data_IF_843988463451
#
_entry.id   IF_843988463451
#
_cell.length_a   1.000
_cell.length_b   1.000
_cell.length_c   1.000
_cell.angle_alpha   90.00
_cell.angle_beta   90.00
_cell.angle_gamma   90.00
#
_symmetry.space_group_name_H-M   'P 1'
#
loop_
_entity.id
_entity.type
_entity.pdbx_description
1 polymer ?
#
# COMPACT_ATOMS: atom_id res chain seq x y z
N UNK A 1 11.91 2.22 -12.78
CA UNK A 1 11.11 2.91 -13.67
C UNK A 1 10.11 3.93 -13.63
N UNK A 2 10.24 5.40 -13.82
CA UNK A 2 9.69 6.36 -13.78
C UNK A 2 8.52 5.45 -14.65
N UNK A 3 7.13 6.50 -13.83
CA UNK A 3 5.64 6.24 -14.39
C UNK A 3 5.34 7.53 -14.72
N UNK A 4 5.22 8.16 -15.58
CA UNK A 4 5.15 9.57 -15.84
C UNK A 4 3.05 9.82 -16.23
N UNK A 5 2.41 8.30 -16.35
CA UNK A 5 0.71 8.44 -16.27
C UNK A 5 0.41 7.21 -15.84
N UNK A 6 -0.80 6.77 -15.56
CA UNK A 6 -1.46 5.22 -15.22
C UNK A 6 -1.32 4.99 -16.26
N UNK A 7 -1.13 3.48 -16.13
CA UNK A 7 -0.82 2.76 -16.88
C UNK A 7 -1.84 1.06 -16.49
N UNK A 8 -2.76 0.52 -17.20
CA UNK A 8 -3.01 -0.75 -16.51
C UNK A 8 -2.88 -2.04 -17.83
N UNK A 9 -2.00 -3.01 -17.25
CA UNK A 9 -1.99 -4.06 -18.03
C UNK A 9 -3.28 -5.14 -17.70
N UNK A 10 -4.13 -6.01 -18.30
CA UNK A 10 -4.65 -6.76 -18.41
C UNK A 10 -4.24 -8.07 -19.20
N UNK A 11 -4.76 -9.24 -18.17
CA UNK A 11 -4.60 -10.79 -18.95
C UNK A 11 -5.39 -11.44 -18.50
N UNK A 12 -6.05 -11.87 -19.74
CA UNK A 12 -7.40 -12.63 -19.86
C UNK A 12 -6.94 -13.84 -19.28
N UNK A 13 -7.82 -14.60 -18.29
CA UNK A 13 -7.96 -15.99 -17.31
C UNK A 13 -9.31 -15.77 -17.42
N UNK A 14 -10.18 -16.71 -17.43
CA UNK A 14 -11.19 -17.10 -16.71
C UNK A 14 -11.12 -17.57 -15.26
N UNK A 15 -11.65 -17.06 -14.81
CA UNK A 15 -11.37 -17.19 -13.35
C UNK A 15 -12.76 -16.47 -12.44
N UNK A 16 -13.61 -17.14 -11.54
CA UNK A 16 -14.44 -16.35 -10.39
C UNK A 16 -14.12 -15.35 -9.57
N UNK A 17 -12.73 -15.12 -9.15
CA UNK A 17 -12.17 -13.60 -9.24
C UNK A 17 -11.16 -13.15 -9.68
N UNK A 18 -11.21 -11.65 -9.98
CA UNK A 18 -9.84 -11.04 -10.23
C UNK A 18 -9.25 -10.53 -9.45
N UNK A 19 -7.69 -10.48 -9.63
CA UNK A 19 -6.86 -10.10 -9.02
C UNK A 19 -6.60 -9.00 -9.74
N UNK A 20 -6.07 -7.68 -8.66
CA UNK A 20 -5.50 -6.42 -8.78
C UNK A 20 -4.70 -6.03 -8.36
N UNK A 21 -3.24 -5.45 -8.78
CA UNK A 21 -2.43 -5.05 -8.62
C UNK A 21 -2.01 -3.61 -8.62
N UNK A 22 -1.98 -2.62 -7.33
CA UNK A 22 -1.60 -1.22 -7.72
C UNK A 22 -0.01 -0.80 -6.96
N UNK A 23 0.43 -0.38 -8.15
CA UNK A 23 1.72 0.09 -7.54
C UNK A 23 2.40 1.12 -8.10
N UNK A 24 3.25 2.13 -7.20
CA UNK A 24 3.84 3.21 -7.80
C UNK A 24 5.09 3.52 -7.06
N UNK A 25 5.95 4.15 -7.25
CA UNK A 25 7.43 4.59 -7.07
C UNK A 25 7.08 5.53 -6.01
N UNK A 26 8.03 5.91 -5.12
CA UNK A 26 8.09 7.05 -4.26
C UNK A 26 9.39 7.26 -4.42
N UNK A 27 10.02 8.59 -3.62
CA UNK A 27 11.52 8.73 -3.52
C UNK A 27 12.21 7.90 -3.01
N UNK A 28 13.46 7.76 -2.38
CA UNK A 28 14.37 6.68 -1.73
C UNK A 28 14.20 6.61 0.01
N UNK A 29 14.47 5.66 0.16
CA UNK A 29 14.42 5.24 1.75
C UNK A 29 14.66 6.87 2.69
N UNK A 30 14.05 7.71 3.48
CA UNK A 30 14.10 8.39 4.44
C UNK A 30 13.58 8.10 5.70
N UNK A 31 14.57 8.73 6.55
CA UNK A 31 14.50 7.81 8.09
C UNK A 31 13.26 8.53 8.55
N UNK A 32 13.32 9.87 8.73
CA UNK A 32 12.51 11.03 8.83
C UNK A 32 10.86 10.66 8.71
N UNK A 33 10.40 10.10 7.36
CA UNK A 33 9.32 9.62 6.94
C UNK A 33 8.84 7.97 7.75
N UNK A 34 9.87 7.43 8.35
CA UNK A 34 9.44 5.97 8.97
C UNK A 34 8.50 5.79 9.76
N UNK A 35 8.07 6.70 11.02
CA UNK A 35 7.33 6.45 11.73
C UNK A 35 5.68 6.86 10.97
N UNK A 36 5.33 7.99 10.12
CA UNK A 36 4.20 8.65 9.63
C UNK A 36 4.04 7.52 9.05
N UNK A 37 5.11 6.52 7.80
CA UNK A 37 4.87 5.49 6.71
C UNK A 37 4.27 4.67 7.92
N UNK A 38 5.08 4.30 9.00
CA UNK A 38 4.17 3.42 10.12
C UNK A 38 2.91 3.45 10.40
N UNK A 39 2.46 3.99 10.63
CA UNK A 39 0.92 4.48 11.08
C UNK A 39 -0.19 4.79 9.67
N UNK A 40 0.77 5.15 8.82
CA UNK A 40 -0.12 5.29 7.11
C UNK A 40 -0.69 3.49 7.18
N UNK A 41 0.35 3.05 7.26
CA UNK A 41 0.77 1.51 6.77
C UNK A 41 -0.92 0.56 7.69
N UNK A 42 -0.68 1.19 8.94
CA UNK A 42 -1.33 0.67 9.76
C UNK A 42 -3.31 1.57 10.00
N UNK A 43 -3.07 2.37 9.66
CA UNK A 43 -4.61 3.29 9.67
C UNK A 43 -4.92 3.03 8.05
N UNK A 44 -4.31 2.73 6.95
CA UNK A 44 -4.92 2.60 5.57
C UNK A 44 -5.35 0.90 5.12
N UNK A 45 -3.96 0.01 5.64
CA UNK A 45 -4.30 -0.32 4.46
C UNK A 45 -3.79 -2.27 4.69
N UNK A 46 -3.38 -2.06 6.39
CA UNK A 46 -2.57 -3.40 6.38
C UNK A 46 -3.48 -4.15 8.17
N UNK A 47 -4.32 -3.33 8.48
CA UNK A 47 -4.96 -3.90 10.01
C UNK A 47 -6.70 -4.22 9.23
N UNK A 48 -7.26 -5.16 9.78
CA UNK A 48 -8.51 -5.33 10.14
C UNK A 48 -9.24 -4.04 10.27
N UNK A 49 -9.33 -3.07 10.92
CA UNK A 49 -9.67 -2.28 11.35
C UNK A 49 -9.28 -0.58 10.24
N UNK A 50 -8.66 -1.01 9.43
CA UNK A 50 -7.95 -0.12 8.12
C UNK A 50 -9.21 1.02 7.16
N UNK A 51 -8.78 1.59 6.48
CA UNK A 51 -9.39 1.78 5.42
C UNK A 51 -10.15 1.51 4.57
N UNK A 52 -8.86 0.42 4.13
CA UNK A 52 -8.98 -0.19 2.55
C UNK A 52 -9.91 -1.60 3.31
N UNK A 53 -9.86 -2.05 3.81
CA UNK A 53 -10.31 -2.79 4.45
C UNK A 53 -12.14 -2.75 4.90
N UNK A 54 -12.42 -2.20 5.73
CA UNK A 54 -13.65 -1.69 5.90
C UNK A 54 -14.28 -0.87 4.56
N UNK A 55 -13.69 -0.18 3.95
CA UNK A 55 -14.29 0.42 3.00
C UNK A 55 -15.06 -0.65 1.91
N UNK A 56 -13.83 -1.23 0.95
CA UNK A 56 -14.13 -2.22 -0.48
C UNK A 56 -14.79 -3.91 0.48
N UNK A 57 -14.57 -4.35 1.57
CA UNK A 57 -14.64 -4.95 2.05
C UNK A 57 -16.04 -5.44 2.90
N UNK A 58 -16.12 -4.25 3.67
CA UNK A 58 -17.09 -4.29 4.65
C UNK A 58 -18.43 -3.64 4.61
N UNK A 59 -18.10 -2.26 3.52
CA UNK A 59 -18.75 -1.67 3.99
C UNK A 59 -19.63 -1.63 2.35
N UNK A 60 -19.02 -1.57 1.27
CA UNK A 60 -19.19 -2.25 -0.13
C UNK A 60 -19.29 -3.06 -0.56
N UNK A 61 -18.96 -4.08 0.01
CA UNK A 61 -19.03 -5.50 -0.64
C UNK A 61 -18.32 -5.67 -2.17
N UNK A 62 -17.40 -4.65 -2.60
CA UNK A 62 -16.67 -5.01 -3.58
C UNK A 62 -15.49 -5.76 -3.59
N UNK A 63 -14.86 -6.37 -2.56
CA UNK A 63 -13.64 -7.19 -2.88
C UNK A 63 -13.96 -8.44 -1.65
N UNK A 64 -13.23 -9.17 -1.94
CA UNK A 64 -12.83 -10.79 -0.73
C UNK A 64 -11.66 -10.36 -0.01
N UNK A 65 -10.99 -9.57 -0.63
CA UNK A 65 -9.56 -9.18 -0.16
C UNK A 65 -9.16 -7.81 -0.53
N UNK A 66 -8.89 -7.18 0.33
CA UNK A 66 -8.10 -5.77 -0.14
C UNK A 66 -7.17 -5.43 1.13
N UNK A 67 -5.92 -4.98 0.40
CA UNK A 67 -4.95 -4.40 1.33
C UNK A 67 -4.27 -3.24 0.66
N UNK A 68 -3.78 -2.75 1.40
CA UNK A 68 -2.64 -1.18 0.84
C UNK A 68 -1.03 -1.26 1.93
N UNK A 69 -0.21 -1.01 1.35
CA UNK A 69 0.97 -1.18 1.88
C UNK A 69 1.92 -0.07 1.23
N UNK A 70 2.49 1.35 1.76
CA UNK A 70 3.47 1.90 1.34
C UNK A 70 4.89 1.06 2.10
N UNK A 71 5.43 0.92 1.44
CA UNK A 71 6.81 -0.22 1.65
C UNK A 71 7.68 0.44 1.62
N UNK A 72 9.04 0.94 2.96
CA UNK A 72 9.64 1.65 2.49
C UNK A 72 11.12 0.77 1.94
N UNK A 73 12.11 1.47 1.31
CA UNK A 73 13.25 0.51 0.63
C UNK A 73 14.36 -0.09 2.04
N UNK A 74 14.63 -1.29 1.41
CA UNK A 74 15.35 -2.06 2.23
C UNK A 74 16.88 -1.39 2.67
N UNK A 75 17.22 -0.22 1.58
CA UNK A 75 18.90 0.16 1.62
C UNK A 75 18.45 2.49 1.51
N UNK A 76 19.25 2.82 1.57
CA UNK A 76 18.91 4.12 1.60
C UNK A 76 18.97 5.08 0.24
N UNK A 77 19.51 3.55 -0.36
CA UNK A 77 19.30 4.17 -2.20
C UNK A 77 18.63 3.17 -2.81
N UNK A 78 17.52 2.90 -2.07
CA UNK A 78 16.62 1.97 -2.35
C UNK A 78 15.25 2.91 -2.28
N UNK A 79 14.07 2.97 -3.59
CA UNK A 79 12.91 2.98 -3.85
C UNK A 79 11.98 3.01 -3.00
N UNK A 80 11.08 3.84 -2.03
CA UNK A 80 10.23 3.62 -1.44
C UNK A 80 9.04 3.22 -2.43
N UNK A 81 7.88 2.18 -2.18
CA UNK A 81 7.01 1.53 -3.34
C UNK A 81 5.43 1.62 -2.20
N UNK A 82 4.40 2.10 -3.12
CA UNK A 82 3.15 1.88 -2.73
C UNK A 82 2.95 0.98 -3.48
N UNK A 83 2.22 0.03 -2.51
CA UNK A 83 1.18 -1.60 -2.57
C UNK A 83 -0.01 -1.69 -2.55
N UNK A 84 -0.83 -2.01 -3.60
CA UNK A 84 -2.16 -2.30 -3.02
C UNK A 84 -2.86 -3.34 -3.80
N UNK A 85 -3.59 -4.02 -3.41
CA UNK A 85 -3.83 -5.64 -3.58
C UNK A 85 -5.77 -5.44 -3.48
N UNK A 86 -6.19 -6.12 -4.71
CA UNK A 86 -7.82 -6.69 -3.99
C UNK A 86 -8.12 -7.63 -5.15
N UNK A 87 -8.31 -8.55 -4.24
CA UNK A 87 -9.01 -9.95 -5.04
C UNK A 87 -10.91 -9.54 -5.13
N UNK A 88 -11.71 -9.21 -6.19
CA UNK A 88 -12.76 -8.90 -6.61
C UNK A 88 -13.75 -10.00 -7.22
N UNK A 89 -14.87 -9.84 -7.28
CA UNK A 89 -15.69 -10.71 -8.47
C UNK A 89 -15.23 -9.87 -9.76
N UNK A 90 -15.23 -10.85 -10.19
CA UNK A 90 -14.59 -10.33 -11.86
C UNK A 90 -16.03 -9.02 -12.01
N UNK A 91 -17.19 -9.27 -12.19
CA UNK A 91 -17.99 -8.47 -12.23
C UNK A 91 -18.20 -7.28 -12.23
N UNK A 92 -17.03 -6.93 -10.66
CA UNK A 92 -17.01 -5.87 -9.67
C UNK A 92 -15.68 -5.01 -9.82
N UNK A 93 -14.81 -5.65 -10.93
CA UNK A 93 -13.13 -5.29 -10.91
C UNK A 93 -13.10 -4.15 -11.05
N UNK A 94 -13.91 -3.33 -12.31
CA UNK A 94 -13.82 -1.82 -12.13
C UNK A 94 -14.13 -1.20 -11.00
N UNK A 95 -15.18 -1.33 -10.97
CA UNK A 95 -16.30 -0.49 -9.35
C UNK A 95 -15.25 -1.21 -8.34
N UNK A 96 -14.67 -1.77 -8.20
CA UNK A 96 -13.33 -2.08 -6.98
C UNK A 96 -12.21 -1.28 -6.90
N UNK A 97 -11.39 -1.63 -8.40
CA UNK A 97 -10.56 -0.34 -8.82
C UNK A 97 -10.74 1.35 -8.30
N UNK A 98 -12.00 1.07 -9.10
CA UNK A 98 -12.25 2.92 -9.08
C UNK A 98 -12.47 3.27 -7.22
N UNK A 99 -12.87 2.66 -6.80
CA UNK A 99 -13.04 2.65 -5.15
C UNK A 99 -12.09 2.91 -4.53
N UNK A 100 -10.83 1.81 -4.98
CA UNK A 100 -9.57 1.70 -4.31
C UNK A 100 -8.81 2.69 -4.79
N UNK A 101 -8.68 2.87 -6.29
CA UNK A 101 -7.83 4.58 -6.22
C UNK A 101 -8.39 5.70 -5.66
N UNK A 102 -9.96 5.53 -5.86
CA UNK A 102 -10.53 7.24 -5.09
C UNK A 102 -9.93 7.29 -3.19
N UNK A 103 -9.62 5.94 -2.54
CA UNK A 103 -9.42 5.38 -1.43
C UNK A 103 -8.11 6.58 -1.24
N UNK A 104 -7.20 5.51 -2.12
CA UNK A 104 -5.81 6.37 -2.11
C UNK A 104 -5.53 8.04 -2.45
N UNK A 105 -6.19 8.22 -3.32
CA UNK A 105 -6.17 10.43 -3.50
C UNK A 105 -6.98 10.87 -2.59
N UNK A 106 -8.51 10.12 -2.03
CA UNK A 106 -9.19 10.83 -1.15
C UNK A 106 -9.24 9.35 0.15
N UNK A 107 -8.11 9.70 0.69
CA UNK A 107 -7.91 8.77 2.09
C UNK A 107 -9.08 9.58 3.16
N UNK A 108 -10.17 8.83 3.51
CA UNK A 108 -11.15 9.69 4.56
C UNK A 108 -10.25 9.69 6.08
N UNK A 109 -10.26 11.06 6.92
CA UNK A 109 -10.20 11.13 7.93
C UNK A 109 -10.91 10.95 8.99
N UNK A 110 -10.07 9.99 10.42
CA UNK A 110 -11.11 9.88 11.34
C UNK A 110 -10.26 10.16 12.74
N UNK A 111 -10.42 10.69 13.58
CA UNK A 111 -9.35 10.70 14.84
C UNK A 111 -9.60 9.30 15.47
N UNK A 112 -10.68 8.68 15.50
CA UNK A 112 -11.22 7.61 16.02
C UNK A 112 -9.88 6.48 15.87
N UNK A 113 -9.80 6.01 14.12
CA UNK A 113 -9.13 5.16 13.09
C UNK A 113 -7.64 5.36 13.37
N UNK A 114 -7.31 6.96 13.79
CA UNK A 114 -5.74 7.17 14.18
C UNK A 114 -5.52 7.06 15.28
N UNK A 115 -6.47 7.00 16.54
CA UNK A 115 -5.78 7.00 17.53
C UNK A 115 -5.89 5.30 18.03
N UNK A 116 -7.01 4.69 17.52
CA UNK A 116 -6.51 3.06 17.43
C UNK A 116 -5.51 2.75 16.72
N UNK A 117 -4.75 3.21 15.48
CA UNK A 117 -4.07 2.85 14.88
C UNK A 117 -2.43 3.26 16.19
N UNK A 118 -2.61 4.63 16.15
CA UNK A 118 -1.39 5.24 17.18
C UNK A 118 -1.02 3.95 18.39
N UNK A 119 -2.03 3.69 18.81
CA UNK A 119 -2.30 2.91 19.60
C UNK A 119 -1.72 1.63 19.67
N UNK A 120 -2.04 0.64 18.94
CA UNK A 120 -2.08 -0.38 18.57
C UNK A 120 -0.26 -0.52 17.87
N UNK A 121 0.44 0.71 17.49
CA UNK A 121 1.88 0.48 17.30
C UNK A 121 2.69 0.49 17.92
N UNK A 122 2.34 1.72 19.52
CA UNK A 122 3.00 1.97 20.81
C UNK A 122 2.70 0.31 21.54
N UNK A 123 1.44 -0.36 21.13
CA UNK A 123 1.61 -0.96 21.73
C UNK A 123 2.70 -2.76 21.50
N UNK A 124 2.68 -2.17 20.04
CA UNK A 124 3.87 -3.45 19.17
C UNK A 124 5.14 -2.92 20.20
N UNK A 125 5.34 -1.54 19.78
CA UNK A 125 6.75 -0.95 20.66
C UNK A 125 6.93 -1.90 22.08
N UNK A 126 6.13 -1.48 22.48
CA UNK A 126 6.05 -2.10 24.04
C UNK A 126 6.06 -3.71 24.47
N UNK A 127 5.84 -4.38 23.42
CA UNK A 127 5.55 -5.51 23.85
C UNK A 127 6.48 -6.57 22.94
N UNK A 128 6.67 -6.03 21.87
CA UNK A 128 8.09 -6.69 21.03
C UNK A 128 9.05 -6.62 21.10
N UNK A 129 9.72 -7.59 21.52
CA UNK A 129 11.39 -8.07 21.65
C UNK A 129 12.14 -8.44 20.65
N UNK A 130 13.03 -8.15 20.11
CA UNK A 130 14.11 -8.80 19.19
C UNK A 130 14.67 -10.12 20.14
N UNK A 131 14.39 -10.90 19.84
CA UNK A 131 14.80 -12.21 20.59
C UNK A 131 16.58 -12.21 20.14
N UNK A 132 17.26 -13.07 21.03
CA UNK A 132 18.93 -13.33 20.59
C UNK A 132 19.18 -13.77 19.15
N UNK A 133 18.27 -14.43 18.14
CA UNK A 133 18.78 -14.88 16.90
C UNK A 133 18.62 -14.03 15.69
N UNK A 134 17.35 -12.94 16.60
CA UNK A 134 17.55 -11.61 15.58
C UNK A 134 17.96 -10.57 15.54
N UNK A 135 19.23 -10.72 17.04
CA UNK A 135 19.63 -9.12 16.93
C UNK A 135 21.12 -8.59 15.86
N UNK A 136 21.47 -9.99 15.27
CA UNK A 136 22.59 -9.57 14.27
C UNK A 136 21.49 -9.07 12.81
N UNK A 137 20.65 -9.79 12.73
CA UNK A 137 19.59 -9.05 11.30
C UNK A 137 19.48 -7.31 11.54
N UNK A 138 19.01 -7.55 12.74
CA UNK A 138 18.51 -5.78 13.30
C UNK A 138 19.31 -5.01 12.77
N UNK A 139 20.46 -4.97 13.65
CA UNK A 139 21.92 -4.54 13.81
C UNK A 139 22.05 -4.06 12.04
N UNK A 140 21.93 -5.47 11.30
CA UNK A 140 22.53 -5.46 9.83
C UNK A 140 21.21 -4.76 9.38
N UNK A 141 20.00 -4.39 9.49
CA UNK A 141 19.11 -4.34 8.85
C UNK A 141 19.40 -2.26 9.15
N UNK A 142 19.52 -2.07 10.18
CA UNK A 142 19.49 -0.75 10.94
C UNK A 142 21.27 0.17 10.03
N UNK A 143 21.79 -0.95 10.06
CA UNK A 143 22.94 -0.24 9.14
C UNK A 143 22.99 -0.04 7.42
N UNK A 144 22.72 -0.88 7.11
CA UNK A 144 21.67 -1.04 5.59
C UNK A 144 21.39 0.20 5.01
N UNK A 145 20.48 0.79 6.45
CA UNK A 145 19.49 2.26 6.67
C UNK A 145 19.97 3.71 6.82
N UNK A 146 21.76 3.37 7.41
CA UNK A 146 22.68 4.40 7.70
C UNK A 146 22.18 4.90 9.16
N UNK A 147 21.54 3.85 9.89
CA UNK A 147 21.16 3.94 11.33
C UNK A 147 22.14 3.97 12.37
N UNK A 148 22.63 4.24 13.11
CA UNK A 148 23.42 4.18 14.03
C UNK A 148 22.45 3.98 15.08
N UNK A 149 22.90 2.66 15.75
CA UNK A 149 22.42 1.89 17.01
C UNK A 149 20.36 1.72 16.66
N UNK A 150 20.19 1.59 17.73
CA UNK A 150 18.56 1.22 17.86
C UNK A 150 17.70 2.29 18.05
N UNK A 151 16.69 2.39 16.75
CA UNK A 151 15.73 3.54 15.91
C UNK A 151 14.60 3.22 17.21
N UNK A 152 14.53 2.38 17.62
CA UNK A 152 12.84 2.26 18.17
C UNK A 152 12.94 3.19 19.26
N UNK A 153 13.89 3.60 20.40
CA UNK A 153 12.92 4.43 21.44
C UNK A 153 12.94 5.50 20.32
N UNK A 154 13.42 6.64 19.78
CA UNK A 154 13.51 7.71 19.19
C UNK A 154 12.23 7.89 18.36
N UNK A 155 12.04 6.73 17.38
CA UNK A 155 11.02 6.23 16.71
C UNK A 155 9.42 5.98 17.98
N UNK A 156 9.84 5.63 18.93
CA UNK A 156 8.58 5.29 19.77
C UNK A 156 8.21 6.31 20.19
N UNK A 157 9.08 7.87 20.63
CA UNK A 157 8.60 8.81 21.16
C UNK A 157 8.13 9.41 20.54
N UNK A 158 8.79 9.61 18.41
CA UNK A 158 8.48 10.36 17.39
C UNK A 158 6.75 9.90 17.69
N UNK A 159 6.29 8.84 17.49
CA UNK A 159 5.09 8.28 17.68
C UNK A 159 4.18 8.41 18.42
N UNK A 160 4.35 8.98 19.61
CA UNK A 160 3.68 9.68 20.75
C UNK A 160 3.10 11.13 20.49
N UNK A 161 4.31 11.52 19.81
CA UNK A 161 3.54 12.90 19.22
C UNK A 161 3.14 13.69 17.74
N UNK A 162 3.10 12.83 17.43
CA UNK A 162 2.26 12.56 16.00
C UNK A 162 0.59 12.56 15.89
N UNK A 163 0.23 13.23 15.45
CA UNK A 163 -1.39 14.14 14.71
C UNK A 163 -1.61 13.50 13.74
N UNK A 164 -3.69 13.92 13.47
CA UNK A 164 -3.88 13.35 12.34
C UNK A 164 -2.97 13.94 11.20
N UNK A 165 -3.13 15.53 11.45
CA UNK A 165 -2.37 16.46 10.17
C UNK A 165 -0.82 15.67 9.88
N UNK A 166 -0.22 15.25 10.61
CA UNK A 166 1.26 14.36 10.13
C UNK A 166 1.29 13.37 8.77
N UNK A 167 -0.60 12.80 10.12
CA UNK A 167 -0.87 11.72 8.85
C UNK A 167 -1.30 11.88 6.97
N UNK A 168 -1.94 12.98 7.21
CA UNK A 168 -2.25 13.90 6.30
C UNK A 168 -1.25 14.23 5.22
N UNK A 169 -0.81 14.71 6.03
CA UNK A 169 0.84 15.45 5.34
C UNK A 169 1.38 14.31 4.34
N UNK A 170 1.77 13.07 5.25
CA UNK A 170 2.05 12.12 4.72
C UNK A 170 1.40 11.80 3.68
N UNK A 171 0.39 11.47 3.74
CA UNK A 171 -0.70 10.87 2.56
C UNK A 171 -0.88 11.65 1.33
N UNK A 172 -0.82 13.14 1.60
CA UNK A 172 -0.34 14.02 0.76
C UNK A 172 0.82 14.30 -0.43
N UNK A 173 1.62 13.85 0.36
CA UNK A 173 3.38 14.01 0.14
C UNK A 173 3.60 12.66 -0.97
N UNK A 174 2.99 11.62 -0.41
CA UNK A 174 3.78 10.43 -0.66
C UNK A 174 2.93 9.38 -1.59
N UNK A 175 1.36 9.60 -1.62
CA UNK A 175 0.84 8.89 -2.06
C UNK A 175 0.14 9.58 -2.82
N UNK A 176 -0.58 10.96 -2.82
CA UNK A 176 -2.21 11.41 -3.60
C UNK A 176 -1.48 11.67 -4.58
N UNK A 177 -2.46 11.30 -6.23
CA UNK A 177 -2.33 11.93 -7.22
C UNK A 177 -0.84 11.58 -7.83
N UNK A 178 -0.88 10.30 -7.32
CA UNK A 178 0.54 10.03 -8.08
C UNK A 178 0.22 8.55 -9.57
N UNK A 179 0.78 8.92 -10.35
CA UNK A 179 0.37 8.15 -11.60
C UNK A 179 0.96 6.59 -10.99
N UNK A 180 -0.30 5.18 -11.54
CA UNK A 180 0.04 4.30 -10.91
C UNK A 180 0.09 3.58 -12.10
N UNK A 181 0.87 2.31 -11.60
CA UNK A 181 1.29 0.83 -12.63
C UNK A 181 0.08 -0.11 -11.95
N UNK A 182 -1.20 -0.80 -12.97
CA UNK A 182 -2.29 -1.76 -12.57
C UNK A 182 -1.89 -2.59 -13.22
N UNK A 183 -1.85 -3.76 -12.44
CA UNK A 183 -2.17 -4.82 -13.21
C UNK A 183 -3.29 -5.63 -12.87
N UNK A 184 -4.41 -6.71 -13.83
CA UNK A 184 -4.96 -6.93 -13.36
C UNK A 184 -4.98 -8.47 -14.37
N UNK A 185 -5.35 -9.42 -13.37
CA UNK A 185 -5.67 -10.67 -14.04
C UNK A 185 -7.12 -11.17 -13.51
N UNK A 186 -8.18 -11.35 -14.45
CA UNK A 186 -9.33 -11.75 -14.46
C UNK A 186 -9.95 -11.94 -16.10
N UNK A 187 -11.21 -12.59 -16.16
CA UNK A 187 -12.15 -13.23 -16.62
C UNK A 187 -12.37 -11.71 -17.70
N UNK A 188 -11.47 -11.40 -18.80
CA UNK A 188 -12.27 -10.13 -20.01
C UNK A 188 -13.18 -10.39 -20.56
N UNK A 189 -13.74 -11.50 -20.61
CA UNK A 189 -15.22 -11.76 -21.26
C UNK A 189 -16.58 -10.93 -19.90
N UNK A 190 -16.07 -10.50 -19.33
CA UNK A 190 -16.64 -10.31 -17.62
C UNK A 190 -15.90 -8.50 -17.85
N UNK A 191 -15.04 -8.51 -17.78
CA UNK A 191 -14.22 -7.23 -17.18
C UNK A 191 -14.71 -5.63 -18.64
N UNK A 192 -15.08 -5.10 -17.96
CA UNK A 192 -15.43 -4.13 -19.27
C UNK A 192 -14.30 -3.10 -18.91
N UNK A 193 -13.15 -3.58 -20.18
CA UNK A 193 -12.33 -2.99 -20.37
C UNK A 193 -12.39 -1.31 -21.00
N UNK A 194 -12.95 -1.54 -21.33
CA UNK A 194 -13.66 0.18 -21.98
C UNK A 194 -14.06 1.29 -21.12
N UNK A 195 -14.07 0.21 -19.74
CA UNK A 195 -14.61 0.86 -18.36
C UNK A 195 -13.20 1.34 -17.78
N UNK A 196 -12.24 0.83 -17.90
CA UNK A 196 -11.06 0.87 -17.36
C UNK A 196 -10.10 1.89 -17.81
N UNK A 197 -10.31 2.13 -19.15
CA UNK A 197 -9.81 3.54 -20.00
C UNK A 197 -10.03 4.65 -19.36
N UNK A 198 -10.85 5.04 -18.33
CA UNK A 198 -11.59 5.94 -17.46
C UNK A 198 -10.36 6.52 -16.43
N UNK A 199 -9.11 5.23 -15.80
CA UNK A 199 -8.29 5.04 -15.01
C UNK A 199 -7.01 5.63 -16.03
N UNK A 200 -6.69 4.74 -16.43
CA UNK A 200 -5.20 5.07 -17.81
C UNK A 200 -5.27 4.48 -18.73
N UNK A 201 -4.04 4.19 -19.15
CA UNK A 201 -4.15 3.68 -20.64
C UNK A 201 -3.87 1.77 -20.70
N UNK A 202 -5.07 1.46 -21.06
CA UNK A 202 -5.17 -0.33 -21.17
C UNK A 202 -4.17 -0.53 -21.96
N UNK A 203 -3.60 -1.62 -21.55
CA UNK A 203 -2.68 -2.73 -22.37
C UNK A 203 -2.88 -4.11 -22.33
N UNK A 204 -3.32 -5.07 -22.99
CA UNK A 204 -3.49 -6.51 -22.55
C UNK A 204 -2.64 -7.30 -22.75
N UNK A 205 -2.08 -8.33 -22.29
CA UNK A 205 -0.74 -8.45 -22.08
C UNK A 205 -0.92 -10.21 -22.21
N UNK A 206 -0.06 -10.74 -23.21
CA UNK A 206 -0.59 -12.24 -23.33
C UNK A 206 0.39 -13.11 -22.41
N UNK A 207 -0.15 -14.67 -21.43
CA UNK A 207 0.89 -14.67 -20.45
C UNK A 207 2.38 -15.01 -21.46
N UNK A 208 2.39 -15.48 -22.60
CA UNK A 208 3.58 -15.91 -23.05
C UNK A 208 5.08 -14.84 -23.37
N UNK A 209 4.33 -13.60 -23.35
CA UNK A 209 4.93 -12.32 -23.24
C UNK A 209 5.53 -12.30 -22.03
N UNK A 210 5.26 -12.62 -20.98
CA UNK A 210 5.30 -12.74 -19.54
C UNK A 210 6.72 -13.50 -19.04
N UNK A 211 7.28 -14.79 -20.02
CA UNK A 211 7.99 -15.56 -19.34
C UNK A 211 9.39 -16.01 -21.02
N UNK A 212 10.27 -15.03 -20.46
CA UNK A 212 11.22 -15.49 -21.67
C UNK A 212 11.96 -16.56 -21.23
N UNK A 213 12.46 -17.47 -21.79
CA UNK A 213 12.61 -18.38 -22.26
C UNK A 213 14.72 -18.75 -21.79
#
# INVERSE_FOLDING_TARGET
REIDTTEIYVVDKETAQAQVRIEFPDGQYDEETTVAASIYNNYFGTSMSSVVFQELREARALAYSASARYAQGGRTDAENIMLGAIGSQTDKTVDALGAFIDLIDNMPASEERFAESTNSLLNRYRTSKIGFRGVIGAVRGWERLGIEGDPRRERFELLQGMDMDDLLSFQSEHVKDRPKLISIVGDLSIIDTEELEEFGTVEEVQVDDLFVE
#
